data_IF_271523520249
#
_entry.id   IF_271523520249
#
_cell.length_a   1.000
_cell.length_b   1.000
_cell.length_c   1.000
_cell.angle_alpha   90.00
_cell.angle_beta   90.00
_cell.angle_gamma   90.00
#
_symmetry.space_group_name_H-M   'P 1'
#
loop_
_entity.id
_entity.type
_entity.pdbx_description
1 polymer ?
#
# COMPACT_ATOMS: atom_id res chain seq x y z
N UNK A 1 9.40 -8.26 -10.19
CA UNK A 1 10.40 -7.37 -10.46
C UNK A 1 10.42 -6.05 -8.93
N UNK A 2 10.87 -6.34 -8.31
CA UNK A 2 11.37 -5.70 -6.82
C UNK A 2 11.49 -4.38 -7.16
N UNK A 3 11.18 -3.75 -6.50
CA UNK A 3 11.34 -2.11 -6.85
C UNK A 3 12.55 -1.56 -6.24
N UNK A 4 13.76 -0.75 -6.66
CA UNK A 4 14.85 0.05 -6.16
C UNK A 4 14.60 0.98 -4.92
N UNK A 5 15.01 0.94 -3.86
CA UNK A 5 15.25 2.03 -2.69
C UNK A 5 14.86 3.49 -3.57
N UNK A 6 15.36 4.12 -4.73
CA UNK A 6 15.14 5.32 -4.92
C UNK A 6 13.92 5.61 -5.91
N UNK A 7 13.60 4.69 -6.59
CA UNK A 7 12.37 4.42 -6.93
C UNK A 7 11.28 4.40 -5.79
N UNK A 8 11.29 3.78 -4.40
CA UNK A 8 10.83 4.17 -3.49
C UNK A 8 10.29 5.38 -2.72
N UNK A 9 11.22 6.07 -2.06
CA UNK A 9 11.46 7.37 -2.26
C UNK A 9 11.27 8.72 -2.60
N UNK A 10 11.14 7.83 -4.06
CA UNK A 10 10.69 9.23 -4.83
C UNK A 10 9.00 9.28 -4.97
N UNK A 11 8.18 8.44 -4.25
CA UNK A 11 6.96 8.21 -4.27
C UNK A 11 6.35 9.04 -2.83
N UNK A 12 7.46 9.58 -1.73
CA UNK A 12 7.36 10.27 -0.58
C UNK A 12 6.56 11.08 -1.03
N UNK A 13 5.34 11.90 -0.39
CA UNK A 13 5.22 13.41 -0.90
C UNK A 13 5.38 14.46 0.04
N UNK A 14 6.14 13.95 1.38
CA UNK A 14 7.12 14.97 1.69
C UNK A 14 8.45 14.43 2.23
N UNK A 15 9.63 15.38 2.83
CA UNK A 15 10.43 14.83 3.31
C UNK A 15 10.18 13.83 4.57
N UNK A 16 9.57 14.65 5.09
CA UNK A 16 9.32 13.24 6.39
C UNK A 16 8.70 12.24 6.55
N UNK A 17 7.53 11.77 5.55
CA UNK A 17 7.16 10.58 5.14
C UNK A 17 8.65 10.03 4.43
N UNK A 18 9.46 10.58 3.85
CA UNK A 18 10.60 9.62 3.23
C UNK A 18 11.78 9.73 4.46
N UNK A 19 11.99 10.08 5.32
CA UNK A 19 12.33 10.00 6.44
C UNK A 19 12.00 8.74 7.51
N UNK A 20 10.83 8.71 7.61
CA UNK A 20 10.13 7.86 8.27
C UNK A 20 10.23 6.59 7.46
N UNK A 21 9.96 6.42 6.04
CA UNK A 21 9.56 5.11 4.97
C UNK A 21 11.29 4.43 5.18
N UNK A 22 12.26 5.19 5.22
CA UNK A 22 13.65 4.96 5.80
C UNK A 22 13.88 3.85 6.57
N UNK A 23 13.75 4.74 8.18
CA UNK A 23 13.64 4.28 9.45
C UNK A 23 12.87 2.88 9.57
N UNK A 24 11.91 3.11 8.48
CA UNK A 24 11.05 1.58 8.88
C UNK A 24 11.31 0.51 7.95
N UNK A 25 12.72 0.66 6.69
CA UNK A 25 12.97 0.15 5.76
C UNK A 25 13.65 -1.11 6.12
N UNK A 26 13.81 -1.49 7.62
CA UNK A 26 14.82 -2.83 8.02
C UNK A 26 13.29 -3.86 8.29
N UNK A 27 13.54 -5.35 8.97
CA UNK A 27 12.97 -5.91 9.11
C UNK A 27 12.30 -5.99 10.58
N UNK A 28 13.13 -5.63 11.51
CA UNK A 28 12.99 -4.99 12.72
C UNK A 28 11.37 -5.12 13.40
N UNK A 29 11.09 -4.15 12.71
CA UNK A 29 9.10 -3.37 13.08
C UNK A 29 8.49 -4.23 12.12
N UNK A 30 8.57 -4.82 11.56
CA UNK A 30 7.72 -5.75 10.74
C UNK A 30 7.66 -7.40 10.46
N UNK A 31 6.35 -7.46 11.07
CA UNK A 31 5.56 -9.04 11.33
C UNK A 31 4.54 -9.34 10.26
N UNK A 32 4.04 -10.72 9.88
CA UNK A 32 3.12 -10.90 9.12
C UNK A 32 2.97 -10.37 7.33
N UNK A 33 4.63 -10.49 6.91
CA UNK A 33 4.88 -9.63 5.58
C UNK A 33 4.69 -10.78 5.34
N UNK A 34 4.43 -10.16 3.75
CA UNK A 34 3.93 -11.05 2.13
C UNK A 34 3.83 -10.82 1.16
N UNK A 35 4.13 -10.93 0.30
CA UNK A 35 3.54 -10.59 -0.95
C UNK A 35 2.77 -11.58 -1.90
N UNK A 36 1.64 -10.91 -3.17
CA UNK A 36 1.16 -12.03 -4.26
C UNK A 36 2.02 -12.10 -4.98
N UNK A 37 1.87 -13.04 -5.83
CA UNK A 37 2.52 -13.07 -6.95
C UNK A 37 1.95 -11.59 -8.21
N UNK A 38 0.84 -11.36 -7.37
CA UNK A 38 -0.18 -10.32 -8.34
C UNK A 38 0.18 -9.04 -8.20
N UNK A 39 1.57 -9.13 -7.12
CA UNK A 39 1.91 -7.84 -7.11
C UNK A 39 1.10 -6.74 -5.72
N UNK A 40 0.40 -7.84 -4.60
CA UNK A 40 0.07 -6.89 -3.43
C UNK A 40 0.86 -7.25 -2.34
N UNK A 41 1.55 -6.23 -1.34
CA UNK A 41 2.41 -6.67 -0.42
C UNK A 41 1.90 -5.86 0.90
N UNK A 42 1.91 -6.68 2.24
CA UNK A 42 1.83 -6.57 2.96
C UNK A 42 2.28 -6.68 4.26
N UNK A 43 2.21 -6.29 5.61
CA UNK A 43 3.09 -6.30 6.40
C UNK A 43 2.20 -5.72 7.58
N UNK A 44 2.62 -5.86 9.02
CA UNK A 44 2.44 -5.57 10.31
C UNK A 44 3.49 -4.53 10.68
N UNK A 45 3.29 -3.09 11.07
CA UNK A 45 4.59 -2.65 11.57
C UNK A 45 4.54 -2.27 13.11
N UNK A 46 5.14 -3.03 13.96
CA UNK A 46 4.87 -2.96 15.45
C UNK A 46 6.09 -1.72 16.39
N UNK A 47 5.86 -0.85 15.50
CA UNK A 47 6.58 0.56 15.53
C UNK A 47 5.72 1.38 15.12
N UNK A 48 5.70 2.54 16.36
CA UNK A 48 5.31 3.60 16.21
C UNK A 48 4.06 3.70 17.22
N UNK A 49 4.02 5.04 17.88
CA UNK A 49 3.39 4.88 19.34
C UNK A 49 1.76 4.79 19.64
N UNK A 50 1.37 4.25 18.81
CA UNK A 50 -0.25 3.79 18.69
C UNK A 50 -0.64 2.99 18.08
N UNK A 51 0.42 1.68 17.99
CA UNK A 51 0.00 -0.06 18.05
C UNK A 51 0.70 -0.60 16.26
N UNK A 52 0.36 -2.02 16.32
CA UNK A 52 0.42 -2.50 15.28
C UNK A 52 -0.30 -1.86 13.88
N UNK A 53 0.55 -1.25 13.23
CA UNK A 53 -0.23 -0.52 11.86
C UNK A 53 -0.12 -1.38 11.02
N UNK A 54 -1.24 -2.25 10.62
CA UNK A 54 -1.66 -3.11 9.41
C UNK A 54 -1.43 -2.27 7.42
N UNK A 55 -0.36 -2.57 6.95
CA UNK A 55 0.03 -1.91 5.94
C UNK A 55 -0.11 -2.69 5.01
N UNK A 56 -0.74 -2.31 3.55
CA UNK A 56 -1.14 -2.87 2.22
C UNK A 56 -0.53 -2.02 1.00
N UNK A 57 0.15 -2.05 0.39
CA UNK A 57 0.24 -1.92 -1.11
C UNK A 57 -0.19 -2.98 -1.98
N UNK A 58 -0.68 -2.01 -3.17
CA UNK A 58 -1.27 -2.78 -4.23
C UNK A 58 -0.30 -2.04 -5.84
N UNK A 59 0.36 -3.04 -6.01
CA UNK A 59 1.28 -2.40 -7.25
C UNK A 59 0.90 -2.31 -8.59
N UNK A 60 0.01 -3.06 -9.04
CA UNK A 60 -0.66 -2.47 -10.10
C UNK A 60 -1.13 -1.59 -10.56
N UNK A 61 -1.23 -0.75 -9.57
CA UNK A 61 -1.97 0.89 -9.79
C UNK A 61 -1.74 1.15 -8.48
N UNK A 62 -0.47 1.94 -8.21
CA UNK A 62 -0.16 2.09 -6.76
C UNK A 62 -0.88 2.50 -5.85
N UNK A 63 -1.69 1.66 -4.87
CA UNK A 63 -2.62 2.19 -4.07
C UNK A 63 -1.89 2.03 -2.50
N UNK A 64 -2.58 2.16 -1.53
CA UNK A 64 -1.70 2.65 0.15
C UNK A 64 -2.93 1.68 0.55
N UNK A 65 -3.02 0.81 1.35
CA UNK A 65 -3.67 1.05 2.79
C UNK A 65 -2.58 0.89 3.90
N UNK A 66 -2.76 1.61 4.56
CA UNK A 66 -2.26 1.73 6.12
C UNK A 66 -3.46 2.39 7.29
N UNK A 67 -3.51 1.58 8.56
CA UNK A 67 -4.32 1.81 9.88
C UNK A 67 -3.59 3.07 10.56
N UNK A 68 -2.68 3.58 10.01
CA UNK A 68 -2.19 5.11 11.25
C UNK A 68 -2.67 5.88 10.86
N UNK A 69 -2.77 7.52 11.63
CA UNK A 69 -3.10 8.32 11.84
C UNK A 69 -2.59 9.29 10.87
N UNK A 70 -1.44 8.97 9.79
CA UNK A 70 -1.14 9.97 8.89
C UNK A 70 -2.05 10.42 8.03
N UNK A 71 -2.33 11.58 7.36
CA UNK A 71 -3.18 11.97 6.49
C UNK A 71 -2.88 12.02 4.92
N UNK A 72 -1.27 12.18 5.06
CA UNK A 72 -0.63 11.57 3.61
C UNK A 72 -0.91 10.19 3.14
N UNK A 73 -0.45 10.84 1.97
CA UNK A 73 -0.27 9.09 1.01
C UNK A 73 0.80 9.17 -0.01
N UNK A 74 1.31 8.02 -0.20
CA UNK A 74 1.98 7.11 0.68
C UNK A 74 2.74 7.69 2.28
N UNK A 75 2.24 7.21 3.42
CA UNK A 75 3.10 7.49 4.52
C UNK A 75 4.17 6.66 5.13
N UNK A 76 4.52 6.90 6.22
CA UNK A 76 5.90 6.37 6.08
C UNK A 76 6.02 4.33 6.14
N UNK A 77 4.59 4.09 6.76
CA UNK A 77 4.96 3.01 6.58
C UNK A 77 4.78 2.05 5.43
N UNK A 78 4.09 2.87 4.27
CA UNK A 78 3.73 2.09 3.11
C UNK A 78 5.28 2.28 2.26
N UNK A 79 5.46 3.62 2.93
CA UNK A 79 7.12 3.36 1.86
C UNK A 79 8.21 2.66 2.77
N UNK A 80 8.29 2.09 4.20
CA UNK A 80 9.14 1.30 4.50
C UNK A 80 8.90 0.06 4.41
N UNK A 81 7.97 -0.64 4.36
CA UNK A 81 7.14 -1.79 3.50
C UNK A 81 7.87 -1.65 1.99
N UNK A 82 7.56 -0.92 1.27
CA UNK A 82 7.98 -0.91 0.19
C UNK A 82 9.58 -1.13 -0.05
N UNK A 83 10.11 -0.53 0.57
CA UNK A 83 12.06 -0.81 1.09
C UNK A 83 12.56 -1.79 1.45
N UNK A 84 11.45 -2.18 2.31
CA UNK A 84 11.67 -3.66 3.06
C UNK A 84 11.41 -4.63 2.03
N UNK A 85 10.34 -4.87 1.22
CA UNK A 85 10.45 -5.88 0.15
C UNK A 85 11.10 -5.52 -1.35
N UNK A 86 11.93 -4.42 -1.27
CA UNK A 86 12.59 -4.42 -2.70
C UNK A 86 13.88 -4.87 -1.79
N UNK A 87 14.43 -4.56 -0.83
CA UNK A 87 15.56 -5.31 0.00
C UNK A 87 15.77 -6.71 0.71
N UNK A 88 14.60 -7.11 0.99
CA UNK A 88 14.29 -8.57 1.24
C UNK A 88 13.77 -9.38 1.18
N UNK A 89 14.20 -10.19 0.30
CA UNK A 89 12.87 -11.19 -0.24
C UNK A 89 12.66 -12.67 0.91
N UNK A 90 13.54 -12.78 1.86
CA UNK A 90 13.34 -13.60 3.04
C UNK A 90 12.15 -13.23 4.00
N UNK A 91 12.06 -11.80 4.70
CA UNK A 91 11.60 -11.23 5.12
C UNK A 91 9.87 -11.16 4.66
N UNK A 92 9.99 -10.52 3.11
CA UNK A 92 8.31 -10.38 2.64
C UNK A 92 8.61 -11.73 1.58
N UNK A 93 8.15 -12.85 1.98
CA UNK A 93 7.51 -14.19 0.93
C UNK A 93 7.01 -13.63 -0.11
N UNK A 94 7.54 -14.25 -1.30
CA UNK A 94 6.16 -14.19 -2.52
C UNK A 94 5.67 -15.38 -2.89
N UNK A 95 4.33 -14.75 -3.22
CA UNK A 95 3.53 -16.27 -3.11
C UNK A 95 2.62 -16.82 -1.75
N UNK A 96 2.90 -15.70 -0.70
CA UNK A 96 2.25 -15.96 0.46
C UNK A 96 0.79 -15.23 0.37
N UNK A 97 -0.35 -16.64 0.88
CA UNK A 97 -1.85 -16.50 0.96
C UNK A 97 -1.98 -14.90 1.78
N UNK A 98 -2.76 -14.21 0.57
CA UNK A 98 -3.13 -12.76 1.70
C UNK A 98 -3.99 -12.73 2.53
N UNK A 99 -3.59 -12.27 4.15
CA UNK A 99 -4.92 -12.72 5.00
C UNK A 99 -5.91 -11.79 4.69
N UNK A 100 -6.97 -12.62 5.33
CA UNK A 100 -8.76 -11.59 5.20
C UNK A 100 -8.78 -10.29 5.30
N UNK A 101 -7.69 -9.62 6.02
CA UNK A 101 -7.73 -7.92 5.97
C UNK A 101 -7.35 -7.75 4.91
N UNK A 102 -6.47 -8.48 4.45
CA UNK A 102 -5.69 -7.72 2.71
C UNK A 102 -6.89 -8.07 1.69
N UNK A 103 -7.58 -9.21 1.58
CA UNK A 103 -8.77 -9.83 0.82
C UNK A 103 -9.96 -8.50 0.83
N UNK A 104 -10.39 -7.88 2.19
CA UNK A 104 -11.24 -7.17 2.09
C UNK A 104 -10.78 -5.84 1.55
N UNK A 105 -9.85 -5.39 2.13
CA UNK A 105 -9.10 -4.34 1.45
C UNK A 105 -9.23 -4.27 -0.05
N UNK A 106 -8.67 -5.48 -0.78
CA UNK A 106 -8.74 -5.71 -2.45
C UNK A 106 -10.52 -5.24 -2.51
N UNK A 107 -11.31 -5.91 -2.21
CA UNK A 107 -12.81 -6.11 -2.54
C UNK A 107 -13.10 -4.61 -2.32
N UNK A 108 -13.09 -3.67 -1.43
CA UNK A 108 -13.48 -2.72 -1.46
C UNK A 108 -12.68 -1.86 -2.11
N UNK A 109 -11.68 -1.67 -2.85
CA UNK A 109 -10.90 -1.09 -3.65
C UNK A 109 -11.76 -1.30 -4.91
N UNK A 110 -11.64 -2.82 -5.67
CA UNK A 110 -12.84 -3.00 -6.48
C UNK A 110 -14.07 -2.46 -6.65
N UNK A 111 -14.55 -2.34 -5.38
CA UNK A 111 -16.33 -1.69 -5.41
C UNK A 111 -15.74 -0.03 -5.48
N UNK A 112 -14.83 0.31 -5.22
CA UNK A 112 -14.90 1.70 -5.55
C UNK A 112 -14.32 2.32 -6.95
N UNK A 113 -13.72 1.17 -7.57
CA UNK A 113 -13.21 1.55 -9.30
C UNK A 113 -14.47 1.41 -9.73
N UNK A 114 -15.55 0.29 -9.91
CA UNK A 114 -16.63 0.55 -10.28
C UNK A 114 -17.95 1.59 -10.01
N UNK A 115 -17.67 1.69 -8.80
CA UNK A 115 -18.87 2.69 -8.72
C UNK A 115 -18.08 3.88 -9.23
N UNK A 116 -17.01 4.54 -9.55
CA UNK A 116 -16.29 5.69 -10.10
C UNK A 116 -16.77 5.52 -11.64
N UNK A 117 -16.31 4.54 -12.36
CA UNK A 117 -16.82 4.22 -13.86
C UNK A 117 -17.95 4.14 -14.13
N UNK A 118 -19.03 4.12 -12.89
CA UNK A 118 -20.46 3.51 -13.15
C UNK A 118 -20.92 5.80 -13.46
N UNK A 119 -19.80 6.46 -12.42
CA UNK A 119 -20.38 8.05 -12.33
C UNK A 119 -19.72 8.50 -13.05
N UNK A 120 -18.32 8.58 -13.95
CA UNK A 120 -18.11 9.04 -15.46
C UNK A 120 -18.73 8.64 -16.91
N UNK A 121 -19.55 7.51 -16.47
CA UNK A 121 -20.04 6.62 -18.13
C UNK A 121 -21.76 7.25 -17.95
N UNK A 122 -22.30 8.24 -17.02
CA UNK A 122 -23.94 8.89 -17.22
C UNK A 122 -23.61 10.38 -18.04
N UNK A 123 -23.71 9.90 -18.94
CA UNK A 123 -24.15 11.13 -20.02
C UNK A 123 -24.33 10.80 -21.83
N UNK A 124 -25.98 11.03 -21.62
CA UNK A 124 -25.81 11.30 -23.13
C UNK A 124 -26.79 12.49 -22.81
N UNK A 125 -26.40 13.67 -23.44
CA UNK A 125 -27.20 15.23 -23.37
C UNK A 125 -28.17 15.06 -24.78
N UNK A 126 -29.31 15.53 -24.46
CA UNK A 126 -30.27 15.46 -25.40
C UNK A 126 -31.69 15.02 -25.20
N UNK A 127 -32.58 15.34 -25.31
CA UNK A 127 -33.09 16.49 -25.67
C UNK A 127 -34.57 16.93 -25.14
N UNK A 128 -34.93 18.05 -25.69
CA UNK A 128 -36.13 19.01 -25.50
C UNK A 128 -37.47 18.41 -25.38
N UNK A 129 -38.67 18.53 -25.08
CA UNK A 129 -39.72 19.09 -25.47
C UNK A 129 -40.91 19.32 -24.36
#
# INVERSE_FOLDING_TARGET
MRWAAERVLALAPDAASREAGSGLGAAGPWSGTGCTGTGVVWGVCEDGGGGPYRTVVDLTGPAYGCGCPARRLPCGHALGLLLLWGADTAVVPAGAEAPDWVGRWLEGRGARTGARRRKDGGAPAGAEA
#
